data_IF_683047314113
#
_entry.id   IF_683047314113
#
_cell.length_a   1.000
_cell.length_b   1.000
_cell.length_c   1.000
_cell.angle_alpha   90.00
_cell.angle_beta   90.00
_cell.angle_gamma   90.00
#
_symmetry.space_group_name_H-M   'P 1'
#
loop_
_entity.id
_entity.type
_entity.pdbx_description
1 polymer ?
#
# COMPACT_ATOMS: atom_id res chain seq x y z
N UNK A 1 15.35 73.23 -39.29
CA UNK A 1 14.78 73.09 -38.41
C UNK A 1 13.55 72.11 -38.38
N UNK A 2 13.07 71.58 -37.06
CA UNK A 2 13.31 70.87 -35.90
C UNK A 2 13.06 69.34 -35.96
N UNK A 3 13.74 68.63 -35.80
CA UNK A 3 13.93 67.89 -34.44
C UNK A 3 12.99 66.94 -33.96
N UNK A 4 12.80 65.48 -33.93
CA UNK A 4 12.59 64.72 -32.90
C UNK A 4 11.26 64.28 -32.11
N UNK A 5 10.53 63.81 -32.15
CA UNK A 5 9.99 62.73 -31.04
C UNK A 5 9.94 61.07 -30.96
N UNK A 6 10.56 60.31 -29.79
CA UNK A 6 10.26 59.03 -29.70
C UNK A 6 8.96 58.50 -29.49
N UNK A 7 8.88 56.77 -29.37
CA UNK A 7 8.12 55.75 -29.03
C UNK A 7 7.53 56.38 -27.64
N UNK A 8 6.43 55.58 -26.80
CA UNK A 8 6.53 54.03 -26.58
C UNK A 8 5.48 53.00 -26.93
N UNK A 9 6.25 51.39 -26.71
CA UNK A 9 5.95 50.42 -26.71
C UNK A 9 4.03 50.04 -26.39
N UNK A 10 3.88 48.96 -27.03
CA UNK A 10 2.62 48.27 -26.43
C UNK A 10 2.77 46.65 -26.55
N UNK A 11 3.06 46.16 -25.31
CA UNK A 11 2.86 44.07 -25.05
C UNK A 11 1.59 43.99 -25.67
N UNK A 12 1.32 43.03 -26.33
CA UNK A 12 0.01 41.86 -26.20
C UNK A 12 0.04 41.07 -25.98
N UNK A 13 -0.65 40.43 -24.98
CA UNK A 13 -0.14 39.06 -24.02
C UNK A 13 -1.46 38.12 -24.90
N UNK A 14 -0.72 36.48 -24.54
CA UNK A 14 -1.75 35.56 -24.16
C UNK A 14 -2.29 34.89 -25.33
N UNK A 15 -1.46 33.83 -26.00
CA UNK A 15 -2.52 32.86 -26.48
C UNK A 15 -2.16 31.52 -25.37
N UNK A 16 -3.17 31.13 -24.94
CA UNK A 16 -3.41 30.04 -24.62
C UNK A 16 -3.48 28.85 -25.38
N UNK A 17 -2.48 28.03 -25.22
CA UNK A 17 -2.60 26.84 -25.76
C UNK A 17 -3.66 25.73 -24.90
N UNK A 18 -4.77 25.19 -25.40
CA UNK A 18 -5.60 24.38 -24.86
C UNK A 18 -5.01 22.81 -25.37
N UNK A 19 -4.36 22.28 -24.13
CA UNK A 19 -4.29 20.76 -24.16
C UNK A 19 -5.31 20.05 -23.87
N UNK A 20 -6.00 18.99 -24.83
CA UNK A 20 -6.87 18.26 -25.43
C UNK A 20 -6.68 17.20 -24.92
N UNK A 21 -6.96 17.07 -23.76
CA UNK A 21 -7.01 15.46 -22.70
C UNK A 21 -7.69 14.57 -23.76
N UNK A 22 -7.25 13.64 -24.11
CA UNK A 22 -7.35 12.35 -24.72
C UNK A 22 -8.27 11.27 -23.72
N UNK A 23 -9.46 11.50 -23.48
CA UNK A 23 -10.27 10.49 -22.38
C UNK A 23 -9.96 9.10 -23.18
N UNK A 24 -8.96 8.10 -23.09
CA UNK A 24 -9.41 6.72 -23.64
C UNK A 24 -10.67 5.99 -22.98
N UNK A 25 -11.69 5.72 -23.07
CA UNK A 25 -12.50 5.15 -22.28
C UNK A 25 -12.18 3.43 -22.07
N UNK A 26 -12.10 3.16 -20.80
CA UNK A 26 -12.04 1.72 -20.41
C UNK A 26 -13.31 0.84 -21.25
N UNK A 27 -13.48 -0.42 -21.77
CA UNK A 27 -14.73 -0.52 -22.24
C UNK A 27 -15.44 -1.54 -20.90
N UNK A 28 -17.06 -0.64 -21.15
CA UNK A 28 -17.64 -1.70 -19.97
C UNK A 28 -17.90 -2.65 -19.92
N UNK A 29 -18.07 -3.85 -19.05
CA UNK A 29 -18.15 -5.31 -18.96
C UNK A 29 -19.81 -5.28 -20.00
N UNK A 30 -19.71 -5.91 -21.12
CA UNK A 30 -20.70 -6.29 -21.56
C UNK A 30 -21.90 -7.76 -20.64
N UNK A 31 -22.91 -7.01 -20.31
CA UNK A 31 -24.14 -7.15 -19.87
C UNK A 31 -24.24 -8.97 -19.53
N UNK A 32 -24.28 -9.51 -18.51
CA UNK A 32 -24.35 -11.04 -18.59
C UNK A 32 -26.36 -11.21 -17.66
N UNK A 33 -26.49 -11.63 -18.65
CA UNK A 33 -28.23 -11.67 -18.13
C UNK A 33 -28.49 -12.47 -16.74
N UNK A 34 -29.60 -12.27 -16.11
CA UNK A 34 -29.90 -12.37 -15.20
C UNK A 34 -31.02 -13.64 -15.62
N UNK A 35 -30.49 -14.21 -14.12
CA UNK A 35 -31.81 -15.17 -13.72
C UNK A 35 -32.26 -14.32 -12.51
N UNK A 36 -33.49 -14.44 -12.18
CA UNK A 36 -34.16 -13.84 -11.32
C UNK A 36 -34.50 -13.86 -9.43
N UNK A 37 -34.81 -12.55 -8.88
CA UNK A 37 -34.89 -12.83 -7.61
C UNK A 37 -33.96 -13.22 -6.87
N UNK A 38 -33.20 -11.61 -6.55
CA UNK A 38 -32.50 -11.19 -5.29
C UNK A 38 -32.96 -10.37 -4.86
N UNK A 39 -33.40 -10.04 -3.53
CA UNK A 39 -33.74 -8.85 -2.85
C UNK A 39 -32.69 -7.45 -3.37
N UNK A 40 -33.42 -6.43 -2.56
CA UNK A 40 -32.91 -5.02 -3.01
C UNK A 40 -31.54 -4.82 -2.34
N UNK A 41 -30.69 -4.52 -2.50
CA UNK A 41 -29.01 -4.10 -1.94
C UNK A 41 -29.50 -3.20 -0.74
N UNK A 42 -29.25 -3.62 0.24
CA UNK A 42 -29.45 -2.44 1.30
C UNK A 42 -27.89 -1.49 1.13
N UNK A 43 -29.06 -0.41 1.15
CA UNK A 43 -28.25 1.14 1.32
C UNK A 43 -26.82 0.97 2.01
N UNK A 44 -25.76 1.20 1.37
CA UNK A 44 -24.49 1.15 2.20
C UNK A 44 -24.69 2.16 3.15
N UNK A 45 -24.13 1.92 4.24
CA UNK A 45 -24.25 2.89 5.48
C UNK A 45 -23.43 3.67 5.59
N UNK A 46 -23.96 5.07 6.08
CA UNK A 46 -23.27 5.97 5.51
C UNK A 46 -21.38 6.05 6.53
N UNK A 47 -21.00 6.74 6.47
CA UNK A 47 -19.29 7.56 7.27
C UNK A 47 -19.98 7.29 8.97
N UNK A 48 -19.36 5.98 9.78
CA UNK A 48 -19.66 6.89 11.15
C UNK A 48 -19.43 7.79 11.60
N UNK A 49 -20.27 8.33 12.88
CA UNK A 49 -20.06 9.47 13.60
C UNK A 49 -18.40 9.21 14.47
N UNK A 50 -17.69 9.74 14.50
CA UNK A 50 -16.43 9.22 14.76
C UNK A 50 -16.15 9.82 16.71
N UNK A 51 -17.32 10.77 16.54
CA UNK A 51 -17.17 11.54 18.67
C UNK A 51 -17.84 10.51 19.16
N UNK A 52 -18.62 9.79 18.76
CA UNK A 52 -19.57 8.86 19.48
C UNK A 52 -18.87 6.94 19.31
N UNK A 53 -17.40 7.61 19.09
CA UNK A 53 -17.07 6.35 18.88
C UNK A 53 -17.00 5.23 19.92
N UNK A 54 -17.21 4.26 19.90
CA UNK A 54 -17.55 2.73 20.82
C UNK A 54 -16.27 3.22 21.95
N UNK A 55 -16.12 2.57 23.40
CA UNK A 55 -15.17 2.80 24.34
C UNK A 55 -14.27 1.50 23.55
N UNK A 56 -12.86 1.02 24.28
CA UNK A 56 -11.72 0.88 23.59
C UNK A 56 -12.74 -1.12 23.82
N UNK A 57 -12.59 -1.78 22.22
CA UNK A 57 -13.28 -2.86 22.14
C UNK A 57 -12.61 -4.26 23.00
N UNK A 58 -14.04 -4.89 23.83
CA UNK A 58 -14.11 -6.31 24.26
C UNK A 58 -13.14 -7.09 23.70
N UNK A 59 -12.08 -7.97 24.29
CA UNK A 59 -11.11 -8.74 23.86
C UNK A 59 -11.93 -10.01 22.47
N UNK A 60 -11.70 -9.69 21.91
CA UNK A 60 -12.52 -10.78 20.57
C UNK A 60 -12.80 -11.97 21.06
N UNK A 61 -13.83 -12.10 20.63
CA UNK A 61 -14.80 -13.99 20.68
C UNK A 61 -13.36 -14.70 19.73
N UNK A 62 -12.70 -15.33 20.43
CA UNK A 62 -11.71 -16.49 20.30
C UNK A 62 -10.97 -16.22 18.95
N UNK A 63 -11.26 -15.38 17.92
CA UNK A 63 -10.85 -15.89 16.62
C UNK A 63 -9.53 -15.12 15.93
N UNK A 64 -9.24 -14.29 16.36
CA UNK A 64 -8.08 -13.15 16.13
C UNK A 64 -6.84 -14.26 16.41
N UNK A 65 -5.51 -13.84 15.87
CA UNK A 65 -4.42 -14.43 16.59
C UNK A 65 -3.30 -13.14 16.47
N UNK A 66 -3.14 -12.80 17.74
CA UNK A 66 -2.01 -11.59 18.20
C UNK A 66 -0.59 -12.36 18.26
N UNK A 67 0.02 -13.37 17.79
CA UNK A 67 1.18 -14.24 17.53
C UNK A 67 1.11 -14.71 16.02
N UNK A 68 2.00 -13.95 15.37
CA UNK A 68 2.34 -13.63 13.78
C UNK A 68 2.94 -15.47 13.48
N UNK A 69 3.37 -16.31 14.07
CA UNK A 69 4.44 -17.10 14.24
C UNK A 69 3.28 -18.69 13.91
N UNK A 70 2.13 -18.31 15.03
CA UNK A 70 1.88 -19.32 15.35
C UNK A 70 1.01 -18.79 13.97
N UNK A 71 0.01 -18.19 13.56
CA UNK A 71 -1.16 -17.62 12.85
C UNK A 71 -0.19 -17.97 11.62
N UNK A 72 0.92 -18.09 11.17
CA UNK A 72 1.65 -18.21 10.10
C UNK A 72 1.93 -19.68 9.54
N UNK A 73 1.96 -20.61 11.00
CA UNK A 73 1.89 -22.12 11.23
C UNK A 73 0.45 -22.59 10.97
N UNK A 74 -0.45 -22.15 11.30
CA UNK A 74 -1.68 -23.00 10.99
C UNK A 74 -2.35 -21.93 9.96
N UNK A 75 -1.17 -21.01 9.22
CA UNK A 75 -1.79 -21.09 7.79
C UNK A 75 -1.29 -21.99 6.67
N UNK A 76 -0.10 -22.80 6.54
CA UNK A 76 0.72 -23.65 6.36
C UNK A 76 -0.50 -24.88 6.06
N UNK A 77 -0.26 -24.96 7.30
CA UNK A 77 -1.15 -26.24 8.13
C UNK A 77 -2.60 -26.24 7.19
N UNK A 78 -3.44 -25.31 7.60
CA UNK A 78 -4.72 -24.90 6.66
C UNK A 78 -4.98 -24.76 4.97
N UNK A 79 -3.61 -24.54 4.62
CA UNK A 79 -3.74 -23.82 3.15
C UNK A 79 -4.49 -22.72 2.73
N UNK A 80 -4.33 -21.55 3.95
CA UNK A 80 -5.29 -20.73 3.84
C UNK A 80 -4.63 -19.66 4.29
N UNK A 81 -4.80 -17.97 3.62
CA UNK A 81 -3.92 -17.13 3.65
C UNK A 81 -3.86 -16.23 5.03
N UNK A 82 -2.98 -15.55 5.16
CA UNK A 82 -2.94 -14.29 6.37
C UNK A 82 -4.06 -13.34 5.98
N UNK A 83 -4.76 -12.73 6.87
CA UNK A 83 -5.30 -11.58 6.76
C UNK A 83 -5.06 -10.74 8.02
N UNK A 84 -3.88 -9.77 7.65
CA UNK A 84 -3.04 -8.69 8.62
C UNK A 84 -3.98 -7.63 8.82
N UNK A 85 -4.22 -7.77 10.28
CA UNK A 85 -5.17 -6.10 10.26
C UNK A 85 -4.73 -5.29 11.32
N UNK A 86 -3.55 -4.39 10.82
CA UNK A 86 -3.44 -3.61 11.64
C UNK A 86 -3.98 -2.18 12.31
N UNK A 87 -4.23 -2.00 13.45
CA UNK A 87 -5.13 -0.89 14.51
C UNK A 87 -4.59 -0.44 15.83
N UNK A 88 -5.04 0.40 15.88
CA UNK A 88 -4.66 1.34 16.89
C UNK A 88 -5.59 1.79 17.88
N UNK A 89 -6.07 0.66 18.47
CA UNK A 89 -7.52 0.11 19.51
C UNK A 89 -8.16 0.86 19.92
N UNK A 90 -6.91 1.78 21.22
CA UNK A 90 -7.46 2.79 22.38
C UNK A 90 -7.53 4.30 21.90
N UNK A 91 -6.42 4.29 20.77
CA UNK A 91 -6.52 5.93 19.88
C UNK A 91 -6.84 6.53 19.12
N UNK A 92 -7.64 5.33 18.22
CA UNK A 92 -8.16 6.09 17.09
C UNK A 92 -9.61 5.49 16.47
N UNK A 93 -10.49 6.96 16.85
CA UNK A 93 -12.12 6.24 16.67
C UNK A 93 -12.40 5.57 15.70
N UNK A 94 -12.39 5.57 14.58
CA UNK A 94 -12.33 4.85 13.54
C UNK A 94 -11.96 3.30 13.46
N UNK A 95 -11.17 3.42 14.02
CA UNK A 95 -10.42 1.84 14.25
C UNK A 95 -11.29 1.20 15.15
N UNK A 96 -11.77 1.82 16.54
CA UNK A 96 -12.67 1.12 17.61
C UNK A 96 -13.69 0.83 16.82
N UNK A 97 -14.69 1.86 16.03
CA UNK A 97 -15.77 1.41 15.15
C UNK A 97 -15.59 0.61 14.25
N UNK A 98 -14.60 0.04 13.02
CA UNK A 98 -14.27 -0.70 12.61
C UNK A 98 -14.14 -2.21 13.43
N UNK A 99 -13.79 -2.25 14.25
CA UNK A 99 -13.53 -3.25 15.21
C UNK A 99 -15.21 -3.87 15.21
N UNK A 100 -15.98 -3.08 16.05
CA UNK A 100 -17.25 -3.18 16.43
C UNK A 100 -18.06 -3.40 15.54
N UNK A 101 -18.02 -2.48 14.21
CA UNK A 101 -19.20 -2.86 13.06
C UNK A 101 -18.80 -3.95 12.20
N UNK A 102 -16.86 -4.10 12.19
CA UNK A 102 -16.80 -5.10 11.07
C UNK A 102 -16.23 -6.38 11.65
N UNK A 103 -14.96 -5.96 12.07
CA UNK A 103 -14.22 -7.39 12.21
C UNK A 103 -14.61 -8.23 13.46
N UNK A 104 -15.42 -7.33 14.57
CA UNK A 104 -16.13 -8.99 15.47
C UNK A 104 -17.63 -8.77 15.02
N UNK A 105 -17.96 -8.81 13.91
CA UNK A 105 -19.40 -9.31 13.37
C UNK A 105 -19.47 -11.02 13.02
N UNK A 106 -20.10 -11.33 13.67
CA UNK A 106 -20.07 -13.19 12.72
C UNK A 106 -20.04 -13.00 10.94
N UNK A 107 -21.46 -12.46 10.55
CA UNK A 107 -21.10 -12.57 9.40
C UNK A 107 -19.62 -11.93 8.84
N UNK A 108 -19.08 -11.14 9.39
CA UNK A 108 -17.67 -10.92 8.76
C UNK A 108 -16.28 -12.32 9.53
N UNK A 109 -16.66 -12.43 10.58
CA UNK A 109 -15.36 -13.79 10.90
C UNK A 109 -15.35 -14.68 10.29
N UNK A 110 -17.26 -15.49 10.21
CA UNK A 110 -17.34 -16.79 9.60
C UNK A 110 -17.17 -16.85 7.90
N UNK A 111 -17.07 -15.61 7.32
CA UNK A 111 -16.87 -16.29 6.22
C UNK A 111 -15.16 -15.85 5.81
N UNK A 112 -14.64 -14.88 6.54
CA UNK A 112 -13.08 -14.75 6.89
C UNK A 112 -12.13 -16.14 7.02
N UNK A 113 -12.85 -16.43 8.31
CA UNK A 113 -11.86 -17.80 8.46
C UNK A 113 -12.39 -19.18 7.84
N UNK A 114 -12.77 -18.83 6.55
CA UNK A 114 -13.00 -20.21 6.17
C UNK A 114 -11.61 -20.22 4.96
N UNK A 115 -11.06 -18.86 4.67
CA UNK A 115 -10.09 -18.75 4.09
C UNK A 115 -8.99 -17.92 4.69
N UNK A 116 -9.09 -17.47 5.38
CA UNK A 116 -8.03 -16.86 5.80
C UNK A 116 -7.50 -17.33 7.26
N UNK A 117 -6.42 -16.47 7.79
CA UNK A 117 -5.95 -16.95 9.13
C UNK A 117 -5.80 -15.53 9.75
N UNK A 118 -6.85 -15.22 10.58
CA UNK A 118 -6.80 -13.60 10.60
C UNK A 118 -5.87 -13.24 11.82
N UNK A 119 -5.38 -12.10 11.92
CA UNK A 119 -4.04 -11.55 12.46
C UNK A 119 -4.50 -10.07 13.04
N UNK A 120 -4.34 -9.84 14.68
CA UNK A 120 -4.69 -8.33 14.62
C UNK A 120 -3.52 -8.44 15.08
N UNK A 121 -2.42 -6.74 14.63
CA UNK A 121 -1.42 -6.51 15.05
C UNK A 121 -1.35 -4.91 15.50
N UNK A 122 -2.07 -4.89 16.75
CA UNK A 122 -2.64 -3.51 17.43
C UNK A 122 -1.22 -2.75 17.81
N UNK A 123 -1.25 -1.33 18.14
CA UNK A 123 -0.43 -0.57 18.76
C UNK A 123 -1.43 0.66 19.05
N UNK A 124 -1.94 0.34 20.76
CA UNK A 124 -2.04 0.54 21.66
C UNK A 124 -1.06 1.82 22.51
N UNK A 125 -1.83 2.91 23.33
CA UNK A 125 -1.07 3.68 23.60
C UNK A 125 -0.99 3.81 25.07
N UNK A 126 -1.81 3.01 25.63
CA UNK A 126 -2.43 3.69 27.12
C UNK A 126 -2.50 2.02 27.53
N UNK A 127 -2.62 1.05 26.57
CA UNK A 127 -2.75 -0.22 26.70
C UNK A 127 -1.24 -0.77 26.59
N UNK A 128 -0.60 -1.66 27.91
CA UNK A 128 0.78 -2.34 27.99
C UNK A 128 0.54 -3.77 26.78
N UNK A 129 1.26 -3.94 25.92
CA UNK A 129 1.31 -5.35 25.10
C UNK A 129 2.06 -5.92 25.93
N UNK A 130 2.37 -7.48 25.99
CA UNK A 130 3.64 -8.29 26.17
C UNK A 130 5.00 -7.99 25.22
N UNK A 131 6.07 -7.67 25.89
CA UNK A 131 7.44 -7.22 25.16
C UNK A 131 7.56 -7.70 23.69
N UNK A 132 7.21 -9.06 23.96
CA UNK A 132 7.67 -9.78 22.63
C UNK A 132 6.76 -9.99 21.37
N UNK A 133 5.34 -9.69 21.90
CA UNK A 133 4.39 -9.16 21.02
C UNK A 133 4.31 -7.22 20.35
N UNK A 134 4.75 -6.84 20.86
CA UNK A 134 5.14 -5.43 20.72
C UNK A 134 6.44 -5.18 19.85
N UNK A 135 7.40 -6.12 20.12
CA UNK A 135 7.88 -6.24 19.25
C UNK A 135 8.05 -6.97 17.88
N UNK A 136 7.94 -7.98 17.74
CA UNK A 136 6.91 -8.68 16.94
C UNK A 136 5.93 -7.48 16.06
N UNK A 137 4.60 -6.88 16.41
CA UNK A 137 3.98 -5.88 15.83
C UNK A 137 5.11 -4.41 15.18
N UNK A 138 5.88 -4.32 15.90
CA UNK A 138 6.79 -3.30 15.58
C UNK A 138 7.85 -3.49 14.16
N UNK A 139 7.75 -4.81 14.21
CA UNK A 139 9.00 -5.44 13.09
C UNK A 139 7.65 -5.36 11.18
N UNK A 140 6.42 -6.52 12.00
CA UNK A 140 5.23 -6.13 10.97
C UNK A 140 5.47 -4.87 10.38
N UNK A 141 4.94 -3.74 11.32
CA UNK A 141 4.63 -2.43 10.43
C UNK A 141 5.67 -1.63 10.01
N UNK A 142 6.92 -1.98 10.33
CA UNK A 142 8.06 -1.86 9.10
C UNK A 142 8.19 -2.61 7.86
N UNK A 143 7.62 -4.07 8.12
CA UNK A 143 8.16 -4.87 6.82
C UNK A 143 7.05 -4.42 5.82
N UNK A 144 5.69 -4.50 6.14
CA UNK A 144 4.18 -4.28 5.43
C UNK A 144 4.48 -2.25 5.14
N UNK A 145 5.48 -1.60 5.59
CA UNK A 145 5.55 -0.35 5.37
C UNK A 145 3.66 0.56 5.94
N UNK A 146 3.31 0.53 7.07
CA UNK A 146 2.48 0.67 7.61
C UNK A 146 2.66 1.87 8.47
N UNK A 147 1.73 3.06 7.72
CA UNK A 147 1.77 4.22 7.94
C UNK A 147 0.58 4.61 8.55
N UNK A 148 -0.48 4.31 8.41
CA UNK A 148 -1.94 4.97 8.80
C UNK A 148 -2.83 3.62 9.21
N UNK A 149 -3.59 3.94 10.03
CA UNK A 149 -4.89 2.56 10.62
C UNK A 149 -6.03 3.49 10.25
N UNK A 150 -7.28 2.50 10.23
CA UNK A 150 -6.59 0.22 10.04
C UNK A 150 -6.21 0.55 8.71
N UNK A 151 -5.42 -0.29 8.56
CA UNK A 151 -4.64 -0.57 7.44
C UNK A 151 -4.55 -2.16 7.28
N UNK A 152 -5.12 -3.29 6.30
CA UNK A 152 -5.47 -4.99 6.46
C UNK A 152 -4.74 -5.26 5.06
N UNK A 153 -4.23 -6.20 5.48
CA UNK A 153 -3.29 -6.60 4.05
C UNK A 153 -3.62 -8.14 3.72
N UNK A 154 -4.02 -8.43 2.87
CA UNK A 154 -3.92 -9.98 2.13
C UNK A 154 -2.96 -10.27 1.56
N UNK A 155 -2.13 -11.55 2.17
CA UNK A 155 -1.24 -12.20 1.81
C UNK A 155 -1.63 -13.94 1.29
N UNK A 156 -0.32 -14.37 0.30
CA UNK A 156 -0.49 -15.93 0.73
C UNK A 156 -0.37 -16.29 1.69
N UNK A 157 0.65 -17.63 2.21
CA UNK A 157 0.75 -18.30 3.44
C UNK A 157 1.97 -18.14 3.15
N UNK A 158 2.96 -17.41 2.63
CA UNK A 158 3.91 -17.39 3.02
C UNK A 158 4.24 -15.49 3.76
N UNK A 159 3.10 -15.19 3.57
CA UNK A 159 3.35 -13.65 4.33
C UNK A 159 3.53 -12.51 2.71
N UNK A 160 3.21 -13.29 1.47
CA UNK A 160 3.33 -12.00 0.46
C UNK A 160 2.37 -11.16 0.31
N UNK A 161 2.26 -10.17 0.45
CA UNK A 161 0.61 -9.39 -0.07
C UNK A 161 0.64 -9.28 -1.30
N UNK A 162 -0.70 -9.81 -1.87
CA UNK A 162 -1.29 -9.13 -3.06
C UNK A 162 -2.57 -8.31 -2.94
N UNK A 163 -2.75 -8.18 -1.86
CA UNK A 163 -3.97 -6.92 -1.77
C UNK A 163 -3.35 -5.66 -0.29
N UNK A 164 -4.20 -4.55 -0.37
CA UNK A 164 -4.62 -3.82 0.38
C UNK A 164 -5.60 -3.25 0.82
N UNK A 165 -5.90 -2.99 1.83
CA UNK A 165 -7.81 -2.50 2.21
C UNK A 165 -7.48 -1.87 3.36
N UNK A 166 -8.47 -1.31 3.95
CA UNK A 166 -8.38 -0.43 5.15
C UNK A 166 -10.39 -0.59 5.57
N UNK A 167 -10.74 0.54 6.36
CA UNK A 167 -12.11 0.75 6.82
C UNK A 167 -12.89 1.11 5.53
N UNK A 168 -14.61 0.45 4.94
CA UNK A 168 -15.36 1.19 4.05
C UNK A 168 -16.76 0.84 5.16
N UNK A 169 -17.35 1.99 4.51
CA UNK A 169 -18.71 2.36 5.21
C UNK A 169 -19.56 1.38 4.97
N UNK A 170 -19.56 0.02 4.86
CA UNK A 170 -20.32 -1.11 4.29
C UNK A 170 -20.57 -2.14 5.13
N UNK A 171 -21.86 -2.71 4.84
CA UNK A 171 -21.80 -3.78 6.26
C UNK A 171 -20.60 -5.06 6.38
N UNK A 172 -20.95 -5.67 7.31
CA UNK A 172 -19.74 -6.65 7.96
C UNK A 172 -19.86 -7.76 6.38
N UNK A 173 -21.32 -8.26 5.86
CA UNK A 173 -21.46 -9.53 5.40
C UNK A 173 -20.75 -8.67 3.54
N UNK A 174 -20.94 -7.62 3.13
CA UNK A 174 -20.49 -6.70 2.16
C UNK A 174 -18.69 -7.04 2.52
N UNK A 175 -17.89 -6.32 3.17
CA UNK A 175 -16.70 -6.20 3.67
C UNK A 175 -16.33 -7.90 3.20
N UNK A 176 -17.00 -8.50 3.88
CA UNK A 176 -16.51 -9.99 4.12
C UNK A 176 -16.02 -10.60 2.60
N UNK A 177 -17.46 -10.18 1.00
CA UNK A 177 -17.60 -10.49 0.47
C UNK A 177 -16.48 -9.83 -0.50
N UNK A 178 -16.01 -8.11 -0.06
CA UNK A 178 -14.99 -7.60 -0.27
C UNK A 178 -13.43 -8.36 -0.32
N UNK A 179 -13.18 -8.62 0.77
CA UNK A 179 -12.14 -9.21 1.57
C UNK A 179 -11.91 -10.98 0.64
N UNK A 180 -13.33 -11.26 0.31
CA UNK A 180 -12.78 -13.03 -0.37
C UNK A 180 -12.30 -12.56 -2.05
N UNK A 181 -13.54 -11.59 -2.37
CA UNK A 181 -13.39 -11.60 -3.75
C UNK A 181 -11.90 -11.33 -4.14
N UNK A 182 -11.18 -10.00 -3.60
CA UNK A 182 -9.60 -9.22 -3.56
C UNK A 182 -8.93 -10.93 -3.73
N UNK A 183 -8.73 -11.87 -2.50
CA UNK A 183 -8.41 -13.39 -2.52
C UNK A 183 -7.90 -13.65 -4.22
N UNK A 184 -8.97 -13.47 -4.68
CA UNK A 184 -8.78 -14.13 -6.13
C UNK A 184 -7.34 -13.30 -6.93
N UNK A 185 -6.92 -12.68 -6.39
CA UNK A 185 -5.69 -11.50 -6.86
C UNK A 185 -4.50 -12.64 -6.90
N UNK A 186 -4.45 -13.16 -5.97
CA UNK A 186 -3.23 -14.37 -5.30
C UNK A 186 -3.47 -15.26 -6.61
N UNK A 187 -4.75 -15.87 -6.95
CA UNK A 187 -4.75 -16.76 -7.82
C UNK A 187 -4.21 -16.47 -9.39
N UNK A 188 -4.85 -14.83 -9.90
CA UNK A 188 -4.39 -14.59 -11.21
C UNK A 188 -2.96 -14.31 -10.77
N UNK A 189 -2.51 -13.80 -9.80
CA UNK A 189 -0.73 -13.22 -10.54
C UNK A 189 -0.30 -14.98 -10.56
N UNK A 190 -0.60 -15.83 -9.44
CA UNK A 190 -0.05 -17.10 -9.58
C UNK A 190 -0.21 -18.01 -10.78
N UNK A 191 -1.09 -17.73 -11.46
CA UNK A 191 -1.60 -18.06 -12.85
C UNK A 191 -0.75 -17.39 -14.25
N UNK A 192 -0.52 -16.07 -13.53
CA UNK A 192 0.41 -15.51 -14.70
C UNK A 192 2.19 -15.88 -14.42
N UNK A 193 2.24 -15.89 -13.20
CA UNK A 193 4.16 -16.16 -12.40
C UNK A 193 4.35 -17.86 -13.19
N UNK A 194 2.97 -18.65 -12.94
CA UNK A 194 3.14 -20.31 -13.88
C UNK A 194 3.38 -20.01 -15.54
N UNK A 195 3.19 -19.22 -15.74
CA UNK A 195 2.76 -18.73 -17.51
C UNK A 195 4.07 -18.52 -17.97
N UNK A 196 4.93 -17.72 -17.12
CA UNK A 196 5.63 -16.58 -17.18
C UNK A 196 6.95 -17.79 -16.89
N UNK A 197 7.13 -18.28 -15.99
CA UNK A 197 8.09 -19.85 -16.10
C UNK A 197 8.41 -20.29 -17.41
N UNK A 198 7.29 -20.50 -17.84
CA UNK A 198 7.60 -21.51 -19.03
C UNK A 198 7.48 -20.25 -20.33
N UNK A 199 7.40 -19.00 -20.19
CA UNK A 199 7.80 -18.00 -21.39
C UNK A 199 9.55 -18.12 -21.34
N UNK A 200 9.47 -16.81 -22.05
CA UNK A 200 11.36 -16.26 -22.27
C UNK A 200 11.08 -14.45 -23.04
N UNK A 201 11.97 -13.84 -22.96
CA UNK A 201 11.80 -12.65 -23.58
C UNK A 201 10.82 -11.75 -23.04
N UNK A 202 10.39 -10.63 -24.43
CA UNK A 202 9.21 -9.72 -24.23
C UNK A 202 8.27 -10.93 -23.65
N UNK A 203 7.54 -12.04 -23.89
CA UNK A 203 6.34 -12.39 -23.39
C UNK A 203 6.46 -12.95 -21.91
N UNK A 204 7.47 -12.89 -21.32
CA UNK A 204 8.55 -13.85 -19.97
C UNK A 204 7.80 -12.44 -19.36
N UNK A 205 8.31 -11.18 -19.96
CA UNK A 205 8.23 -9.65 -19.13
C UNK A 205 6.71 -9.29 -19.18
N UNK A 206 6.26 -9.63 -20.42
CA UNK A 206 4.26 -9.15 -20.40
C UNK A 206 3.57 -10.04 -18.99
N UNK A 207 3.71 -11.24 -19.26
CA UNK A 207 3.13 -12.08 -18.14
C UNK A 207 3.57 -11.43 -17.11
N UNK A 208 4.99 -11.78 -16.45
CA UNK A 208 5.04 -10.80 -15.43
C UNK A 208 4.52 -9.72 -14.74
N UNK A 209 4.23 -8.69 -15.76
CA UNK A 209 3.74 -7.17 -15.54
C UNK A 209 2.78 -7.51 -15.29
N UNK A 210 1.72 -8.77 -15.98
CA UNK A 210 0.19 -8.65 -15.31
C UNK A 210 0.21 -9.46 -14.23
N UNK A 211 0.86 -10.21 -13.63
CA UNK A 211 1.44 -11.26 -12.62
C UNK A 211 1.11 -10.29 -11.04
N UNK A 212 2.69 -9.04 -11.48
CA UNK A 212 3.13 -8.70 -10.08
C UNK A 212 1.55 -7.72 -9.80
N UNK A 213 1.61 -7.44 -8.39
CA UNK A 213 0.19 -6.90 -7.73
C UNK A 213 0.98 -5.57 -7.69
N UNK A 214 -0.31 -4.44 -8.22
CA UNK A 214 0.38 -2.82 -7.85
C UNK A 214 -0.32 -2.79 -6.07
N UNK A 215 0.90 -2.88 -5.61
CA UNK A 215 0.65 -2.51 -3.97
C UNK A 215 1.32 -1.04 -3.39
N UNK A 216 0.79 -0.44 -2.24
CA UNK A 216 0.86 0.82 -2.16
C UNK A 216 2.39 1.30 -2.18
N UNK A 217 3.01 2.31 -2.30
CA UNK A 217 4.48 2.69 -2.11
C UNK A 217 5.30 1.65 -3.04
N UNK A 218 6.51 1.28 -1.96
CA UNK A 218 7.24 0.46 -2.96
C UNK A 218 7.20 -1.20 -2.49
N UNK A 219 5.90 -1.99 -1.96
CA UNK A 219 5.75 -2.85 -1.86
C UNK A 219 5.76 -3.88 -2.34
N UNK A 220 5.36 -3.39 -3.84
CA UNK A 220 6.06 -4.53 -5.03
C UNK A 220 7.40 -5.19 -5.22
N UNK A 221 8.06 -3.65 -5.15
CA UNK A 221 9.47 -3.94 -5.33
C UNK A 221 10.07 -4.88 -3.93
N UNK A 222 9.56 -4.64 -3.07
CA UNK A 222 10.16 -5.75 -1.36
C UNK A 222 9.74 -6.99 -1.80
N UNK A 223 8.46 -7.55 -1.87
CA UNK A 223 8.09 -8.55 -1.98
C UNK A 223 7.99 -9.21 -3.33
N UNK A 224 7.96 -8.80 -4.56
CA UNK A 224 8.28 -9.21 -5.55
C UNK A 224 9.48 -8.91 -6.47
N UNK A 225 10.64 -8.60 -5.75
CA UNK A 225 12.19 -8.21 -6.52
C UNK A 225 12.32 -9.33 -7.20
N UNK A 226 12.05 -10.67 -7.31
CA UNK A 226 12.91 -11.65 -8.04
C UNK A 226 12.00 -10.97 -9.54
N UNK A 227 11.01 -10.60 -9.37
CA UNK A 227 9.55 -10.55 -10.75
C UNK A 227 9.88 -9.34 -11.22
N UNK A 228 10.27 -8.22 -10.61
CA UNK A 228 10.81 -6.86 -11.04
C UNK A 228 12.14 -7.24 -11.83
N UNK A 229 13.21 -7.51 -10.94
CA UNK A 229 14.47 -8.16 -11.98
C UNK A 229 14.36 -9.16 -13.13
N UNK A 230 13.59 -9.80 -13.23
CA UNK A 230 13.27 -10.74 -14.46
C UNK A 230 12.23 -9.71 -15.61
N UNK A 231 11.41 -9.03 -15.19
CA UNK A 231 11.33 -8.58 -16.34
C UNK A 231 12.09 -7.11 -16.50
N UNK A 232 12.77 -6.72 -16.10
CA UNK A 232 14.18 -5.65 -16.26
C UNK A 232 15.08 -6.53 -17.36
N UNK A 233 15.19 -7.96 -16.87
CA UNK A 233 16.13 -8.44 -17.64
C UNK A 233 15.65 -9.11 -19.14
N UNK A 234 13.86 -9.25 -19.24
CA UNK A 234 13.61 -10.36 -20.31
C UNK A 234 12.63 -8.86 -21.22
N UNK A 235 13.04 -7.94 -20.77
CA UNK A 235 12.48 -6.44 -21.75
C UNK A 235 13.44 -4.84 -21.40
N UNK A 236 14.52 -5.31 -22.02
CA UNK A 236 15.61 -4.45 -22.42
C UNK A 236 15.68 -2.97 -22.87
N UNK A 237 14.33 -3.12 -23.77
CA UNK A 237 13.73 -2.02 -24.68
C UNK A 237 12.78 -1.26 -23.56
N UNK A 238 12.44 -1.73 -22.98
CA UNK A 238 10.79 -1.56 -22.36
C UNK A 238 10.02 -1.22 -23.37
N UNK A 239 9.58 -2.38 -24.14
CA UNK A 239 8.77 -2.33 -24.88
C UNK A 239 7.45 -2.84 -24.04
N UNK A 240 6.81 -2.87 -22.72
CA UNK A 240 6.24 -2.69 -21.81
C UNK A 240 5.81 -1.90 -21.11
N UNK A 241 6.37 -0.57 -21.34
CA UNK A 241 6.40 0.61 -20.47
C UNK A 241 6.50 0.52 -18.94
N UNK A 242 7.11 -0.64 -18.40
CA UNK A 242 7.28 -0.57 -17.29
C UNK A 242 8.93 -1.37 -16.34
N UNK A 243 9.66 -0.99 -17.15
CA UNK A 243 11.09 -1.48 -16.99
C UNK A 243 11.46 0.02 -16.26
N UNK A 244 11.11 1.28 -16.94
CA UNK A 244 11.69 2.19 -15.73
C UNK A 244 11.02 2.66 -14.64
N UNK A 245 9.71 1.91 -14.69
CA UNK A 245 8.61 1.81 -13.09
C UNK A 245 9.87 0.74 -12.45
N UNK A 246 9.92 -0.16 -12.81
CA UNK A 246 10.77 -1.21 -11.78
C UNK A 246 11.62 -0.98 -10.91
N UNK A 247 12.62 -0.12 -12.11
CA UNK A 247 14.08 0.33 -11.53
C UNK A 247 13.81 1.37 -10.88
N UNK A 248 12.91 2.37 -10.99
CA UNK A 248 12.50 3.01 -9.73
C UNK A 248 11.98 2.74 -8.82
N UNK A 249 10.96 1.75 -8.46
CA UNK A 249 10.97 0.83 -7.28
C UNK A 249 12.01 0.42 -6.40
N UNK A 250 12.53 -0.53 -7.24
CA UNK A 250 14.09 -1.01 -6.58
C UNK A 250 15.01 0.00 -5.99
N UNK A 251 15.07 1.03 -6.56
CA UNK A 251 15.84 2.55 -6.29
C UNK A 251 15.35 2.73 -5.06
N UNK A 252 13.84 3.10 -4.89
CA UNK A 252 13.39 3.58 -4.20
C UNK A 252 13.29 2.33 -2.45
N UNK A 253 13.95 1.41 -2.42
CA UNK A 253 13.78 0.25 -1.74
C UNK A 253 14.72 0.52 -1.30
N UNK A 254 15.97 0.39 -1.77
CA UNK A 254 17.63 0.61 -1.79
C UNK A 254 17.54 1.69 -0.81
N UNK A 255 17.19 3.25 -1.32
CA UNK A 255 17.22 4.25 -0.93
C UNK A 255 16.21 4.27 1.11
N UNK A 256 15.29 3.73 0.92
CA UNK A 256 14.61 3.34 1.70
C UNK A 256 15.32 2.32 3.19
N UNK A 257 16.00 1.35 2.61
CA UNK A 257 16.36 0.90 3.81
C UNK A 257 17.63 1.37 4.18
N UNK A 258 18.73 2.11 3.44
CA UNK A 258 19.33 2.52 3.56
C UNK A 258 19.17 3.96 4.84
N UNK A 259 18.34 4.39 4.13
CA UNK A 259 17.50 5.40 5.40
C UNK A 259 17.58 4.87 6.27
N UNK A 260 16.57 3.89 7.07
CA UNK A 260 16.32 3.28 7.98
C UNK A 260 17.71 2.73 8.59
N UNK A 261 18.49 1.91 8.11
CA UNK A 261 19.97 1.80 8.96
C UNK A 261 20.78 2.62 8.93
N UNK A 262 20.52 4.02 8.60
CA UNK A 262 21.42 4.95 8.83
C UNK A 262 20.93 5.82 10.21
N UNK A 263 19.19 5.84 10.10
CA UNK A 263 18.47 6.76 11.19
C UNK A 263 18.54 5.65 12.30
N UNK A 264 18.97 4.17 12.41
CA UNK A 264 19.43 3.45 13.99
C UNK A 264 20.68 3.23 14.15
N UNK A 265 21.66 3.95 13.08
CA UNK A 265 22.89 3.54 13.64
C UNK A 265 23.14 5.62 14.14
N UNK A 266 21.75 6.73 13.92
CA UNK A 266 21.93 7.90 14.08
C UNK A 266 23.33 9.09 13.42
N UNK A 267 23.30 8.49 12.32
CA UNK A 267 23.96 9.07 10.97
C UNK A 267 23.39 9.97 9.88
N UNK A 268 23.30 11.16 10.47
CA UNK A 268 22.45 12.10 10.23
C UNK A 268 22.75 12.59 8.60
N UNK A 269 24.33 13.16 8.61
CA UNK A 269 25.09 13.75 8.08
C UNK A 269 25.02 12.88 6.74
N UNK A 270 24.90 11.45 6.81
CA UNK A 270 25.10 10.40 5.83
C UNK A 270 23.94 10.12 5.33
N UNK A 271 22.65 10.65 5.75
CA UNK A 271 21.34 10.58 5.42
C UNK A 271 20.92 11.35 4.16
N UNK A 272 21.41 12.94 4.61
CA UNK A 272 21.62 13.93 3.45
C UNK A 272 22.27 13.36 2.16
N UNK A 273 23.38 13.16 2.50
CA UNK A 273 24.37 12.46 1.27
C UNK A 273 23.81 11.59 0.55
N UNK A 274 22.83 10.56 0.83
CA UNK A 274 22.16 9.13 0.34
C UNK A 274 21.07 9.58 0.01
N UNK A 275 20.28 11.20 0.52
CA UNK A 275 19.30 11.49 -0.23
C UNK A 275 19.62 12.97 -1.36
N UNK A 276 20.78 12.94 -1.81
CA UNK A 276 21.18 13.52 -2.72
C UNK A 276 22.03 12.84 -3.62
N UNK A 277 22.41 11.95 -3.28
CA UNK A 277 22.98 10.46 -4.25
C UNK A 277 21.34 10.08 -4.60
N UNK A 278 20.52 9.69 -4.35
CA UNK A 278 19.45 9.38 -4.66
C UNK A 278 18.38 10.39 -5.26
N UNK A 279 18.34 11.54 -5.34
CA UNK A 279 17.58 12.51 -6.37
C UNK A 279 18.59 12.62 -7.55
N UNK A 280 19.89 12.41 -7.52
CA UNK A 280 20.96 12.50 -8.70
C UNK A 280 20.76 11.70 -9.52
N UNK A 281 21.17 10.00 -9.33
CA UNK A 281 21.34 9.09 -9.52
C UNK A 281 19.90 8.11 -10.20
N UNK A 282 18.92 8.90 -10.04
CA UNK A 282 17.29 8.78 -10.69
C UNK A 282 16.79 10.20 -10.89
N UNK A 283 17.80 11.40 -11.33
CA UNK A 283 17.35 11.99 -11.75
C UNK A 283 15.72 12.84 -11.49
N UNK A 284 15.60 12.53 -10.26
CA UNK A 284 14.29 12.75 -9.61
C UNK A 284 14.00 14.39 -10.02
N UNK A 285 12.87 14.90 -10.48
CA UNK A 285 12.08 15.95 -11.01
C UNK A 285 11.28 16.20 -10.14
N UNK A 286 10.32 17.74 -10.10
CA UNK A 286 9.20 18.30 -9.65
C UNK A 286 8.55 17.53 -8.66
N UNK A 287 7.70 16.95 -7.98
CA UNK A 287 7.41 16.30 -7.02
C UNK A 287 7.65 15.69 -6.24
N UNK A 288 8.73 14.58 -7.25
CA UNK A 288 9.50 13.29 -6.78
C UNK A 288 10.24 13.94 -6.26
N UNK A 289 11.23 15.14 -6.64
CA UNK A 289 12.65 15.80 -6.16
C UNK A 289 12.19 16.25 -4.65
N UNK A 290 10.74 16.99 -4.65
CA UNK A 290 10.41 17.77 -3.78
C UNK A 290 9.70 16.41 -2.62
N UNK A 291 9.52 15.59 -2.55
CA UNK A 291 9.39 14.16 -1.68
C UNK A 291 10.63 14.04 -1.17
N UNK A 292 11.48 14.13 -1.84
CA UNK A 292 13.14 13.22 -1.39
C UNK A 292 13.28 14.57 -1.09
N UNK A 293 13.37 15.94 -1.12
CA UNK A 293 13.62 16.98 -0.29
C UNK A 293 13.38 16.71 1.33
N UNK A 294 11.86 16.49 1.57
CA UNK A 294 10.63 16.87 2.44
C UNK A 294 11.75 15.61 3.80
N UNK A 295 12.12 14.50 2.99
CA UNK A 295 13.11 13.79 4.01
C UNK A 295 14.21 14.41 4.56
N UNK A 296 15.02 15.08 3.74
CA UNK A 296 16.24 15.92 3.95
C UNK A 296 15.75 16.92 5.32
N UNK A 297 14.37 17.51 5.16
CA UNK A 297 13.90 18.36 6.48
C UNK A 297 13.63 17.52 7.19
N UNK A 298 12.96 16.46 7.43
CA UNK A 298 12.78 15.44 8.33
C UNK A 298 14.06 15.31 8.78
N UNK A 299 15.59 14.64 7.89
CA UNK A 299 16.64 14.59 8.99
C UNK A 299 17.30 15.72 9.82
N UNK A 300 17.28 17.21 8.94
CA UNK A 300 17.54 18.21 10.22
C UNK A 300 17.11 18.42 11.10
N UNK A 301 15.46 18.67 11.35
CA UNK A 301 14.63 18.65 12.18
C UNK A 301 15.24 17.70 13.35
N UNK A 302 15.25 16.04 13.26
CA UNK A 302 15.60 14.85 13.96
C UNK A 302 17.16 15.60 14.59
N UNK A 303 18.13 15.55 13.77
CA UNK A 303 19.57 16.47 14.27
C UNK A 303 19.51 17.76 15.15
N UNK A 304 18.82 18.72 15.17
CA UNK A 304 18.51 19.48 15.43
C UNK A 304 17.45 19.90 16.78
N UNK A 305 16.60 18.45 17.24
CA UNK A 305 16.42 17.92 18.37
C UNK A 305 16.93 17.14 19.34
N UNK A 306 18.14 16.57 18.85
CA UNK A 306 19.36 15.69 20.06
C UNK A 306 20.64 17.07 20.15
N UNK A 307 20.30 18.49 19.61
CA UNK A 307 21.57 19.19 19.90
C UNK A 307 20.57 19.82 20.98
N UNK A 308 19.31 19.98 21.12
CA UNK A 308 18.31 20.61 22.68
C UNK A 308 18.60 19.88 23.49
N UNK A 309 18.96 18.73 23.65
CA UNK A 309 19.01 17.61 25.27
C UNK A 309 20.14 17.40 25.45
#
# INVERSE_FOLDING_TARGET
>A
MKVSRMLPLAFAAGTLFAVSLIAQEAPAPSAVQTPESAKTPDAAPAMPDLKNAPEKPEAPHQSWFTDYQSAHKKAVEEHKHLLLVFTGSDWIPLCRIYDRDILNQPEFIDVVSEKFIPVRLDFPKETKLPANQAKQNQLLLRAYRVTAFPTVFLTDTEGRPYGVNGYQPVTPANYAQIINAMRQMAEVRDQYFEKAAAAEGLEKAKLLVKGVPNLPGNLSARYYRKQLDEIIANDPKDETGKVAKCKRLIADVAYSDQMQELEEKVEWGKMLEVTDAYIRDNGLQGVERQQALMNKVGVYRKQSNLTEM
#
